data_IF_626615145648
#
_entry.id   IF_626615145648
#
_cell.length_a   1.000
_cell.length_b   1.000
_cell.length_c   1.000
_cell.angle_alpha   90.00
_cell.angle_beta   90.00
_cell.angle_gamma   90.00
#
_symmetry.space_group_name_H-M   'P 1'
#
loop_
_entity.id
_entity.type
_entity.pdbx_description
1 polymer ?
#
# COMPACT_ATOMS: atom_id res chain seq x y z
N UNK A 1 56.90 -44.88 -27.92
CA UNK A 1 55.44 -44.95 -27.85
C UNK A 1 54.96 -44.26 -26.06
N UNK A 2 54.88 -43.00 -26.45
CA UNK A 2 54.45 -41.83 -25.70
C UNK A 2 53.24 -41.33 -25.51
N UNK A 3 52.69 -41.72 -24.08
CA UNK A 3 51.00 -41.17 -24.57
C UNK A 3 50.65 -39.58 -24.39
N UNK A 4 49.26 -39.81 -24.89
CA UNK A 4 48.91 -38.19 -24.92
C UNK A 4 48.59 -37.36 -23.91
N UNK A 5 48.73 -35.94 -23.51
CA UNK A 5 48.25 -35.67 -22.29
C UNK A 5 47.02 -35.33 -22.50
N UNK A 6 46.59 -36.05 -20.89
CA UNK A 6 45.07 -35.38 -20.54
C UNK A 6 44.68 -33.85 -20.77
N UNK A 7 43.61 -33.65 -21.63
CA UNK A 7 42.93 -32.68 -21.62
C UNK A 7 42.19 -32.51 -20.21
N UNK A 8 42.68 -31.34 -19.62
CA UNK A 8 41.91 -31.08 -18.23
C UNK A 8 40.94 -29.72 -18.50
N UNK A 9 39.77 -29.86 -19.27
CA UNK A 9 38.81 -28.93 -19.11
C UNK A 9 37.53 -29.56 -19.23
N UNK A 10 36.76 -28.86 -18.08
CA UNK A 10 35.56 -29.35 -17.74
C UNK A 10 34.68 -28.03 -16.60
N UNK A 11 34.78 -27.11 -17.31
CA UNK A 11 34.39 -25.93 -16.38
C UNK A 11 33.46 -26.22 -15.13
N UNK A 12 33.91 -25.76 -14.00
CA UNK A 12 32.70 -25.55 -12.95
C UNK A 12 31.62 -24.89 -13.50
N UNK A 13 30.45 -25.74 -13.28
CA UNK A 13 29.56 -25.59 -14.08
C UNK A 13 28.47 -24.71 -12.61
N UNK A 14 28.49 -23.06 -13.03
CA UNK A 14 27.77 -22.33 -11.83
C UNK A 14 26.41 -23.05 -11.74
N UNK A 15 25.84 -23.19 -10.73
CA UNK A 15 24.51 -23.17 -10.55
C UNK A 15 24.07 -22.42 -11.24
N UNK A 16 23.24 -22.29 -12.11
CA UNK A 16 22.38 -21.60 -12.56
C UNK A 16 21.40 -21.03 -11.35
N UNK A 17 21.96 -19.54 -10.95
CA UNK A 17 21.41 -19.08 -10.09
C UNK A 17 19.38 -18.91 -10.67
N UNK A 18 18.78 -19.72 -9.98
CA UNK A 18 17.38 -19.72 -10.47
C UNK A 18 16.77 -18.52 -10.17
N UNK A 19 16.81 -18.10 -11.75
CA UNK A 19 16.39 -16.63 -12.05
C UNK A 19 15.41 -16.09 -11.30
N UNK A 20 15.60 -15.75 -10.12
CA UNK A 20 14.62 -14.71 -9.17
C UNK A 20 13.29 -14.43 -9.75
N UNK A 21 12.04 -15.07 -9.88
CA UNK A 21 11.27 -14.42 -10.78
C UNK A 21 11.34 -12.76 -10.68
N UNK A 22 11.96 -12.68 -12.38
CA UNK A 22 11.68 -10.86 -12.66
C UNK A 22 10.57 -10.04 -12.23
N UNK A 23 9.29 -10.64 -11.77
CA UNK A 23 8.54 -10.29 -11.03
C UNK A 23 8.90 -9.69 -9.78
N UNK A 24 9.70 -8.28 -9.61
CA UNK A 24 9.82 -7.35 -9.27
C UNK A 24 8.51 -6.64 -9.46
N UNK A 25 7.09 -6.78 -9.38
CA UNK A 25 6.30 -6.07 -10.04
C UNK A 25 5.78 -4.92 -9.24
N UNK A 26 5.90 -3.51 -10.32
CA UNK A 26 6.16 -2.68 -9.19
C UNK A 26 5.54 -2.28 -8.25
N UNK A 27 6.40 -1.75 -7.13
CA UNK A 27 5.28 -1.34 -5.92
C UNK A 27 4.84 -0.13 -6.20
N UNK A 28 4.32 0.33 -7.53
CA UNK A 28 4.06 1.57 -7.65
C UNK A 28 2.43 2.58 -7.39
N UNK A 29 1.69 0.98 -7.12
CA UNK A 29 0.14 1.04 -6.59
C UNK A 29 0.53 1.41 -4.55
N UNK A 30 1.56 0.55 -4.43
CA UNK A 30 1.55 0.63 -2.78
C UNK A 30 2.24 2.26 -2.48
N UNK A 31 3.43 2.77 -3.36
CA UNK A 31 4.07 4.34 -3.27
C UNK A 31 2.80 5.11 -3.42
N UNK A 32 2.24 4.89 -4.54
CA UNK A 32 1.42 5.82 -5.00
C UNK A 32 0.66 6.03 -3.84
N UNK A 33 -0.38 5.27 -3.29
CA UNK A 33 -1.87 4.79 -2.08
C UNK A 33 -0.39 6.12 -1.08
N UNK A 34 0.26 5.40 -0.32
CA UNK A 34 1.23 5.81 0.58
C UNK A 34 1.20 7.34 0.46
N UNK A 35 1.62 7.69 -0.53
CA UNK A 35 2.18 9.28 -0.95
C UNK A 35 0.42 9.74 -0.82
N UNK A 36 -0.74 9.12 -1.49
CA UNK A 36 -1.83 9.69 -1.35
C UNK A 36 -2.51 10.10 0.44
N UNK A 37 -2.45 8.62 0.99
CA UNK A 37 -2.31 9.35 2.36
C UNK A 37 -1.56 10.03 3.34
N UNK A 38 -0.53 10.55 3.05
CA UNK A 38 0.31 11.41 3.35
C UNK A 38 -0.07 12.63 3.28
N UNK A 39 -0.44 13.00 2.20
CA UNK A 39 -1.01 13.67 1.36
C UNK A 39 -2.33 14.94 2.38
N UNK A 40 -3.48 13.21 2.03
CA UNK A 40 -4.49 12.98 2.92
C UNK A 40 -4.45 13.98 4.45
N UNK A 41 -3.02 13.50 5.36
CA UNK A 41 -2.99 13.70 6.33
C UNK A 41 -2.20 15.22 6.51
N UNK A 42 -1.74 15.37 5.21
CA UNK A 42 -1.31 17.32 5.66
C UNK A 42 -2.39 17.79 5.25
N UNK A 43 -3.22 17.53 4.25
CA UNK A 43 -4.84 18.88 4.02
C UNK A 43 -5.40 18.52 5.35
N UNK A 44 -5.86 17.40 6.11
CA UNK A 44 -6.43 17.36 7.25
C UNK A 44 -5.60 18.50 8.60
N UNK A 45 -4.39 17.88 8.55
CA UNK A 45 -3.59 18.95 9.51
C UNK A 45 -3.45 20.67 9.48
N UNK A 46 -3.69 20.61 7.90
CA UNK A 46 -3.97 22.06 7.43
C UNK A 46 -4.97 22.74 8.39
N UNK A 47 -4.49 24.49 8.93
CA UNK A 47 -5.50 24.96 9.36
C UNK A 47 -6.76 25.14 8.33
N UNK A 48 -8.42 24.71 8.84
CA UNK A 48 -9.35 24.68 7.87
C UNK A 48 -10.11 23.80 8.44
N UNK A 49 -11.45 24.23 8.06
CA UNK A 49 -12.23 22.84 8.13
C UNK A 49 -12.29 22.40 6.31
N UNK A 50 -11.38 21.30 6.70
CA UNK A 50 -11.20 20.05 4.98
C UNK A 50 -12.50 19.57 4.65
N UNK A 51 -12.92 19.46 6.02
CA UNK A 51 -14.43 18.68 5.76
C UNK A 51 -15.53 19.26 6.14
N UNK A 52 -16.07 20.57 5.56
CA UNK A 52 -16.80 21.23 5.68
C UNK A 52 -17.60 20.92 4.62
N UNK A 53 -17.63 20.18 3.31
CA UNK A 53 -18.20 20.21 2.28
C UNK A 53 -19.20 19.01 2.90
N UNK A 54 -20.63 19.32 1.91
CA UNK A 54 -21.54 18.20 1.96
C UNK A 54 -20.78 16.50 1.77
N UNK A 55 -20.17 16.78 0.94
CA UNK A 55 -19.81 15.27 0.65
C UNK A 55 -19.21 14.81 1.64
N UNK A 56 -18.64 15.56 2.69
CA UNK A 56 -17.84 14.84 3.82
C UNK A 56 -19.01 15.04 5.49
N UNK A 57 -19.83 15.47 4.90
CA UNK A 57 -20.63 15.72 6.33
C UNK A 57 -20.91 14.42 7.19
N UNK A 58 -20.58 13.59 6.45
CA UNK A 58 -20.97 11.99 7.27
C UNK A 58 -19.35 12.11 8.51
N UNK A 59 -18.76 12.19 8.26
CA UNK A 59 -16.91 12.27 8.98
C UNK A 59 -17.60 12.58 10.29
N UNK A 60 -18.30 14.09 10.08
CA UNK A 60 -18.57 14.77 11.82
C UNK A 60 -19.72 13.58 12.05
N UNK A 61 -20.66 13.02 11.75
CA UNK A 61 -21.76 11.90 12.63
C UNK A 61 -20.72 10.85 13.44
N UNK A 62 -19.46 10.42 13.10
CA UNK A 62 -18.54 9.81 13.49
C UNK A 62 -18.13 10.37 14.70
N UNK A 63 -18.42 11.32 15.06
CA UNK A 63 -17.83 12.12 16.28
C UNK A 63 -16.12 12.51 16.37
N UNK A 64 -15.60 11.82 15.43
CA UNK A 64 -13.87 12.15 15.16
C UNK A 64 -13.62 13.36 14.27
N UNK A 65 -12.52 14.24 15.16
CA UNK A 65 -11.69 15.11 15.03
C UNK A 65 -11.02 14.91 13.54
N UNK A 66 -10.88 16.10 12.71
CA UNK A 66 -10.23 16.32 11.40
C UNK A 66 -8.55 15.56 12.04
N UNK A 67 -8.23 15.97 13.09
CA UNK A 67 -6.96 15.74 13.79
C UNK A 67 -6.66 14.09 13.97
N UNK A 68 -7.82 13.43 14.57
CA UNK A 68 -7.80 12.22 14.23
C UNK A 68 -7.68 11.20 13.11
N UNK A 69 -8.53 11.91 12.56
CA UNK A 69 -8.28 11.60 10.81
C UNK A 69 -6.59 11.73 9.84
N UNK A 70 -6.46 12.85 10.42
CA UNK A 70 -4.84 13.28 9.12
C UNK A 70 -4.09 12.17 10.66
N UNK A 71 -4.09 11.79 12.03
CA UNK A 71 -3.11 11.24 12.71
C UNK A 71 -3.49 10.03 12.28
N UNK A 72 -4.76 9.21 11.87
CA UNK A 72 -4.62 7.71 10.79
C UNK A 72 -4.13 7.53 9.42
N UNK A 73 -4.53 8.62 8.64
CA UNK A 73 -3.86 8.17 7.73
C UNK A 73 -2.02 8.51 7.53
N UNK A 74 -1.93 9.18 8.03
CA UNK A 74 -0.64 10.09 8.54
C UNK A 74 0.60 9.10 8.84
N UNK A 75 -0.18 8.10 10.07
CA UNK A 75 0.37 6.77 10.80
C UNK A 75 0.36 5.90 9.72
N UNK A 76 -0.56 5.37 9.04
CA UNK A 76 -0.48 4.37 8.24
C UNK A 76 -0.08 4.19 6.82
N UNK A 77 0.04 6.00 6.42
CA UNK A 77 1.14 6.28 5.12
C UNK A 77 2.41 5.92 5.34
N UNK A 78 2.68 6.96 6.56
CA UNK A 78 4.17 6.95 6.72
C UNK A 78 4.92 5.64 7.20
N UNK A 79 4.59 5.12 8.18
CA UNK A 79 5.01 3.11 8.61
C UNK A 79 4.97 2.57 7.16
N UNK A 80 4.18 2.36 6.50
CA UNK A 80 4.17 1.76 5.43
C UNK A 80 5.12 2.30 4.01
N UNK A 81 5.70 3.86 3.85
CA UNK A 81 6.60 4.59 3.32
C UNK A 81 7.92 4.35 3.92
N UNK A 82 8.06 4.10 5.19
CA UNK A 82 9.59 3.37 5.70
C UNK A 82 9.38 2.25 5.96
N UNK A 83 8.50 1.35 5.55
CA UNK A 83 8.65 0.04 5.02
C UNK A 83 8.87 -0.27 3.62
N UNK A 84 8.55 0.22 2.72
CA UNK A 84 8.89 0.55 1.15
C UNK A 84 10.00 1.04 1.27
N UNK A 85 10.49 2.03 1.73
CA UNK A 85 11.70 2.38 1.87
C UNK A 85 12.79 1.80 2.38
N UNK A 86 12.91 0.66 3.47
CA UNK A 86 13.65 -0.14 3.63
C UNK A 86 13.44 -1.62 2.90
N UNK A 87 12.53 -1.61 2.11
CA UNK A 87 12.60 -2.82 1.38
C UNK A 87 14.16 -4.03 1.02
N UNK A 88 13.50 -5.37 1.59
CA UNK A 88 14.01 -6.47 1.56
C UNK A 88 16.29 -6.33 2.38
N UNK A 89 15.75 -5.22 2.97
CA UNK A 89 16.99 -5.48 4.06
C UNK A 89 16.62 -6.06 5.16
N UNK A 90 15.20 -6.43 5.51
CA UNK A 90 14.96 -6.72 6.29
C UNK A 90 14.07 -7.94 6.16
N UNK A 91 13.88 -9.24 7.10
CA UNK A 91 12.94 -10.60 6.56
C UNK A 91 11.41 -9.61 7.27
N UNK A 92 11.40 -8.86 7.61
CA UNK A 92 10.30 -8.29 8.43
C UNK A 92 9.28 -7.40 7.76
N UNK A 93 9.97 -6.99 6.59
CA UNK A 93 9.27 -5.95 5.86
C UNK A 93 7.90 -6.28 4.89
N UNK A 94 7.76 -7.60 4.63
CA UNK A 94 6.64 -8.01 3.66
C UNK A 94 5.64 -7.91 5.13
N UNK A 95 5.82 -8.05 6.58
CA UNK A 95 4.79 -8.14 7.75
C UNK A 95 4.02 -6.85 7.87
N UNK A 96 5.03 -5.24 7.34
CA UNK A 96 5.10 -4.24 8.04
C UNK A 96 4.08 -3.66 6.58
N UNK A 97 4.58 -4.25 5.48
CA UNK A 97 3.97 -3.70 4.16
C UNK A 97 2.50 -4.46 3.76
N UNK A 98 2.54 -5.46 4.48
CA UNK A 98 0.72 -6.24 4.67
C UNK A 98 -0.17 -5.41 5.65
N UNK A 99 0.33 -4.94 6.91
CA UNK A 99 -0.23 -4.45 7.97
C UNK A 99 -0.66 -2.66 7.00
N UNK A 100 0.41 -2.23 6.47
CA UNK A 100 0.26 -0.72 5.60
C UNK A 100 -1.44 -1.05 4.83
N UNK A 101 -1.33 -2.19 4.18
CA UNK A 101 -1.64 -2.43 3.24
C UNK A 101 -3.42 -2.48 3.44
N UNK A 102 -3.90 -3.17 4.48
CA UNK A 102 -4.48 -3.54 5.43
C UNK A 102 -5.56 -2.83 5.94
N UNK A 103 -4.43 -1.72 6.70
CA UNK A 103 -5.14 -0.23 7.09
C UNK A 103 -5.70 0.28 5.94
N UNK A 104 -4.63 0.82 4.99
CA UNK A 104 -4.97 1.12 3.69
C UNK A 104 -6.42 0.98 3.19
N UNK A 105 -6.48 -0.51 2.88
CA UNK A 105 -7.64 -0.91 2.89
C UNK A 105 -9.02 -0.51 3.72
N UNK A 106 -8.84 -0.63 4.66
CA UNK A 106 -9.96 0.00 5.62
C UNK A 106 -9.99 1.37 5.85
N UNK A 107 -9.10 1.78 5.70
CA UNK A 107 -9.21 3.56 5.08
C UNK A 107 -9.76 4.18 3.84
N UNK A 108 -9.47 3.65 2.99
CA UNK A 108 -10.18 4.07 2.13
C UNK A 108 -11.18 3.32 1.59
N UNK A 109 -11.83 2.12 1.97
CA UNK A 109 -13.38 1.64 2.22
C UNK A 109 -14.22 2.46 2.69
N UNK A 110 -13.36 3.20 3.97
CA UNK A 110 -14.06 3.80 4.65
C UNK A 110 -14.49 5.25 4.00
N UNK A 111 -13.49 5.54 3.62
CA UNK A 111 -13.40 7.12 2.86
C UNK A 111 -14.78 7.06 1.84
N UNK A 112 -14.68 6.34 1.21
CA UNK A 112 -16.00 5.64 0.19
C UNK A 112 -16.96 6.04 0.22
N UNK A 113 -17.27 4.85 1.64
CA UNK A 113 -18.34 4.46 2.40
C UNK A 113 -19.17 6.24 2.90
N UNK A 114 -18.50 6.30 3.30
CA UNK A 114 -18.72 7.99 4.11
C UNK A 114 -18.82 9.36 2.96
N UNK A 115 -18.00 9.45 1.64
CA UNK A 115 -18.67 10.04 1.15
C UNK A 115 -19.74 9.77 0.26
N UNK A 116 -20.19 8.34 -0.03
CA UNK A 116 -21.15 7.68 -0.58
C UNK A 116 -22.28 7.99 0.64
N UNK A 117 -22.52 8.21 1.85
CA UNK A 117 -23.37 8.47 3.08
C UNK A 117 -23.63 10.36 3.06
N UNK A 118 -22.67 10.70 2.90
CA UNK A 118 -22.65 12.08 3.27
C UNK A 118 -23.59 12.66 2.02
N UNK A 119 -23.05 12.25 0.35
CA UNK A 119 -23.67 12.96 -0.66
C UNK A 119 -24.90 12.75 -0.84
N UNK A 120 -25.48 11.07 -0.26
CA UNK A 120 -26.66 10.97 -0.64
C UNK A 120 -27.70 11.62 0.34
N UNK A 121 -27.07 11.57 1.60
CA UNK A 121 -28.26 12.20 2.44
C UNK A 121 -28.36 14.28 2.13
N UNK A 122 -26.87 14.72 2.32
CA UNK A 122 -27.05 15.66 1.75
C UNK A 122 -27.59 16.56 0.22
N UNK A 123 -27.25 15.48 -0.55
CA UNK A 123 -27.65 16.02 -2.07
C UNK A 123 -28.14 15.11 -3.05
N UNK A 124 -28.81 13.65 -2.23
CA UNK A 124 -29.24 13.11 -3.07
C UNK A 124 -28.51 12.06 -4.36
N UNK A 125 -27.45 12.49 -4.57
CA UNK A 125 -26.74 11.96 -5.41
C UNK A 125 -25.10 10.95 -5.04
N UNK A 126 -24.76 10.48 -5.87
CA UNK A 126 -23.35 9.64 -5.77
C UNK A 126 -22.33 10.36 -5.93
N UNK A 127 -21.35 10.88 -5.45
CA UNK A 127 -20.41 11.44 -5.63
C UNK A 127 -19.38 10.48 -6.36
N UNK A 128 -18.77 11.13 -8.15
CA UNK A 128 -17.72 10.37 -8.34
C UNK A 128 -16.28 9.83 -7.36
N UNK A 129 -15.89 10.66 -6.51
CA UNK A 129 -15.48 10.30 -5.18
C UNK A 129 -15.32 9.07 -4.89
N UNK A 130 -17.09 8.52 -4.57
CA UNK A 130 -17.10 7.36 -4.05
C UNK A 130 -16.65 6.10 -4.49
N UNK A 131 -16.57 6.15 -6.32
CA UNK A 131 -15.59 5.32 -7.12
C UNK A 131 -14.47 5.50 -7.16
N UNK A 132 -13.45 6.30 -6.79
CA UNK A 132 -12.10 6.85 -6.62
C UNK A 132 -11.58 6.42 -5.62
N UNK A 133 -12.32 6.37 -4.23
CA UNK A 133 -12.13 5.68 -3.46
C UNK A 133 -12.20 4.37 -3.19
N UNK A 134 -13.19 3.90 -3.58
CA UNK A 134 -13.53 2.49 -3.92
C UNK A 134 -11.98 1.73 -4.95
N UNK A 135 -11.86 2.58 -6.12
CA UNK A 135 -10.39 2.13 -6.33
C UNK A 135 -9.00 1.94 -5.81
N UNK A 136 -9.16 2.57 -4.95
CA UNK A 136 -7.73 3.01 -3.93
C UNK A 136 -8.36 2.01 -3.10
N UNK A 137 -9.21 1.73 -2.34
CA UNK A 137 -9.22 0.29 -1.39
C UNK A 137 -8.94 -0.67 -2.06
N UNK A 138 -9.60 -1.14 -3.21
CA UNK A 138 -9.23 -2.34 -4.48
C UNK A 138 -7.97 -2.83 -4.64
N UNK A 139 -7.20 -1.29 -5.05
CA UNK A 139 -5.46 -1.47 -4.82
C UNK A 139 -4.96 -1.93 -3.77
N UNK A 140 -5.59 -1.38 -2.72
CA UNK A 140 -4.73 -1.90 -1.28
C UNK A 140 -5.22 -3.16 -0.63
N UNK A 141 -5.99 -3.43 -1.69
CA UNK A 141 -6.88 -5.58 -1.33
C UNK A 141 -5.50 -6.15 -2.19
N UNK A 142 -5.25 -5.49 -3.52
CA UNK A 142 -4.30 -5.96 -4.48
C UNK A 142 -2.99 -6.18 -3.84
N UNK A 143 -2.19 -5.07 -3.05
CA UNK A 143 -1.53 -4.71 -2.17
C UNK A 143 -1.01 -5.78 -1.03
N UNK A 144 -2.33 -6.01 -0.48
CA UNK A 144 -2.36 -6.60 0.74
C UNK A 144 -1.82 -8.10 0.19
N UNK A 145 -2.67 -8.82 -0.93
CA UNK A 145 -2.10 -10.06 -1.32
C UNK A 145 -1.17 -10.46 -1.49
N UNK A 146 0.03 -9.28 -2.51
CA UNK A 146 0.64 -9.41 -3.18
C UNK A 146 1.82 -9.54 -1.61
N UNK A 147 1.62 -8.55 -0.75
CA UNK A 147 2.63 -8.50 0.24
C UNK A 147 2.51 -9.90 1.18
N UNK A 148 1.49 -10.61 1.13
CA UNK A 148 1.26 -11.84 2.02
C UNK A 148 1.95 -13.03 1.10
N UNK A 149 1.58 -12.83 -0.22
CA UNK A 149 2.70 -13.74 -0.87
C UNK A 149 4.04 -13.49 -0.58
N UNK A 150 4.76 -12.15 -0.99
CA UNK A 150 5.95 -11.84 -0.36
C UNK A 150 6.65 -12.53 0.97
N UNK A 151 5.78 -12.68 1.95
CA UNK A 151 6.18 -13.28 3.64
C UNK A 151 5.71 -14.85 3.38
N UNK A 152 5.60 -15.55 2.58
CA UNK A 152 5.43 -16.53 2.70
C UNK A 152 7.08 -17.58 2.49
N UNK A 153 7.69 -16.54 1.58
CA UNK A 153 9.11 -16.64 1.32
C UNK A 153 9.81 -16.34 2.46
N UNK A 154 9.79 -15.72 3.40
CA UNK A 154 10.65 -15.80 4.49
C UNK A 154 10.79 -16.22 5.49
N UNK A 155 9.65 -16.98 5.53
CA UNK A 155 9.76 -18.03 6.66
C UNK A 155 9.66 -19.36 6.35
N UNK A 156 10.58 -19.74 5.02
CA UNK A 156 10.96 -20.96 4.74
C UNK A 156 12.98 -20.89 4.43
#
# INVERSE_FOLDING_TARGET
MSAPPALGSAAGSRPLRVGRPTGAGCRDTEWLSSFIMCVWALVLAAPGDSLAGPSFSAFHRLGLTETVWSCAFGATGGLRLAALYINGRSPRTPYARMLGAFFGFLSWGQVGFLVYDGTMQALGVVSPGVAVYGVLSAMELRSLYRASYDARYVTR
#
